data_IF_488036126796
#
_entry.id   IF_488036126796
#
_cell.length_a   1.000
_cell.length_b   1.000
_cell.length_c   1.000
_cell.angle_alpha   90.00
_cell.angle_beta   90.00
_cell.angle_gamma   90.00
#
_symmetry.space_group_name_H-M   'P 1'
#
loop_
_entity.id
_entity.type
_entity.pdbx_description
1 polymer ?
#
# COMPACT_ATOMS: atom_id res chain seq x y z
N UNK A 1 -18.05 -80.98 6.64
CA UNK A 1 -18.03 -80.09 5.55
C UNK A 1 -18.76 -79.07 5.31
N UNK A 2 -18.75 -77.78 6.01
CA UNK A 2 -19.29 -76.78 6.07
C UNK A 2 -19.24 -76.07 4.92
N UNK A 3 -20.40 -76.22 3.94
CA UNK A 3 -20.80 -75.27 3.35
C UNK A 3 -20.67 -74.01 3.25
N UNK A 4 -20.07 -73.56 2.67
CA UNK A 4 -19.75 -72.04 2.28
C UNK A 4 -20.66 -71.23 2.14
N UNK A 5 -21.58 -69.85 2.98
CA UNK A 5 -22.14 -68.89 2.38
C UNK A 5 -22.02 -68.81 1.14
N UNK A 6 -22.86 -69.08 0.13
CA UNK A 6 -23.17 -68.51 -1.49
C UNK A 6 -22.65 -67.00 -1.10
N UNK A 7 -22.13 -66.26 -2.05
CA UNK A 7 -22.17 -64.95 -2.12
C UNK A 7 -23.45 -64.12 -1.95
N UNK A 8 -24.18 -64.23 -2.49
CA UNK A 8 -25.62 -64.12 -2.11
C UNK A 8 -26.51 -63.69 -0.78
N UNK A 9 -25.88 -65.08 0.10
CA UNK A 9 -26.50 -65.15 1.52
C UNK A 9 -25.53 -64.51 1.87
N UNK A 10 -24.18 -64.08 2.23
CA UNK A 10 -23.18 -63.38 2.26
C UNK A 10 -23.91 -61.54 2.59
N UNK A 11 -24.21 -61.37 0.90
CA UNK A 11 -25.39 -60.37 0.49
C UNK A 11 -25.97 -60.12 1.04
N UNK A 12 -27.08 -60.51 1.54
CA UNK A 12 -28.55 -60.28 2.04
C UNK A 12 -28.19 -60.59 3.89
N UNK A 13 -26.73 -61.29 3.81
CA UNK A 13 -26.40 -61.25 5.77
C UNK A 13 -26.14 -59.79 5.86
N UNK A 14 -25.42 -59.12 5.08
CA UNK A 14 -25.31 -57.75 5.06
C UNK A 14 -26.18 -56.55 5.12
N UNK A 15 -27.38 -56.83 3.81
CA UNK A 15 -28.33 -56.37 4.09
C UNK A 15 -29.36 -56.32 5.26
N UNK A 16 -29.33 -57.41 5.98
CA UNK A 16 -30.15 -57.26 7.03
C UNK A 16 -29.34 -56.26 8.43
N UNK A 17 -27.87 -56.76 8.17
CA UNK A 17 -27.33 -56.32 9.47
C UNK A 17 -27.40 -54.41 8.79
N UNK A 18 -27.23 -53.81 7.64
CA UNK A 18 -27.21 -52.31 7.31
C UNK A 18 -28.34 -51.82 7.88
N UNK A 19 -30.20 -52.75 7.26
CA UNK A 19 -31.27 -52.30 8.08
C UNK A 19 -31.36 -52.37 9.73
N UNK A 20 -30.78 -53.25 10.13
CA UNK A 20 -30.79 -53.50 11.88
C UNK A 20 -29.97 -52.16 12.45
N UNK A 21 -29.06 -52.05 11.60
CA UNK A 21 -28.31 -51.31 11.69
C UNK A 21 -28.55 -49.42 11.54
N UNK A 22 -29.21 -49.22 10.58
CA UNK A 22 -30.48 -47.68 10.52
C UNK A 22 -31.60 -47.69 11.42
N UNK A 23 -32.06 -49.02 11.67
CA UNK A 23 -33.34 -48.64 13.08
C UNK A 23 -32.71 -48.64 13.73
N UNK A 24 -31.74 -49.61 14.54
CA UNK A 24 -31.14 -48.90 15.86
C UNK A 24 -30.16 -48.00 15.88
N UNK A 25 -30.39 -46.73 14.77
CA UNK A 25 -29.48 -45.61 15.05
C UNK A 25 -30.60 -44.73 15.21
N UNK A 26 -32.49 -44.92 15.32
CA UNK A 26 -33.63 -44.41 15.40
C UNK A 26 -34.27 -44.53 16.60
N UNK A 27 -34.37 -45.91 17.08
CA UNK A 27 -35.04 -46.18 18.04
C UNK A 27 -33.84 -46.35 19.31
N UNK A 28 -33.05 -45.81 19.94
CA UNK A 28 -32.58 -46.25 21.44
C UNK A 28 -33.48 -46.35 22.34
N UNK A 29 -33.37 -47.92 22.84
CA UNK A 29 -34.51 -48.11 23.92
C UNK A 29 -35.47 -49.17 23.69
N UNK A 30 -34.98 -50.76 23.44
CA UNK A 30 -35.78 -51.76 23.28
C UNK A 30 -35.14 -52.77 22.28
N UNK A 31 -34.52 -53.85 22.89
CA UNK A 31 -34.97 -55.26 23.27
C UNK A 31 -34.14 -56.24 23.42
N UNK A 32 -33.67 -56.69 24.72
CA UNK A 32 -32.92 -57.60 25.36
C UNK A 32 -31.91 -58.35 24.63
N UNK A 33 -31.06 -58.57 25.35
CA UNK A 33 -29.52 -59.59 25.63
C UNK A 33 -29.64 -60.94 25.53
N UNK A 34 -28.64 -61.66 25.80
CA UNK A 34 -26.77 -61.75 26.00
C UNK A 34 -26.25 -62.85 24.70
N UNK A 35 -25.27 -62.99 24.07
CA UNK A 35 -24.42 -64.03 23.87
C UNK A 35 -23.45 -63.85 23.72
N UNK A 36 -22.47 -64.38 24.57
CA UNK A 36 -21.12 -64.25 24.34
C UNK A 36 -19.93 -64.33 22.84
N UNK A 37 -19.03 -63.64 23.08
CA UNK A 37 -17.52 -64.02 22.18
C UNK A 37 -16.40 -63.20 22.69
N UNK A 38 -15.52 -63.16 23.59
CA UNK A 38 -14.28 -63.20 22.98
C UNK A 38 -13.56 -62.09 21.99
N UNK A 39 -13.22 -60.64 22.52
CA UNK A 39 -12.22 -59.57 21.75
C UNK A 39 -12.02 -59.87 19.82
N UNK A 40 -11.18 -59.13 19.51
CA UNK A 40 -10.40 -57.53 20.31
C UNK A 40 -10.45 -56.29 19.74
N UNK A 41 -9.82 -55.10 19.88
CA UNK A 41 -9.67 -54.33 19.11
C UNK A 41 -9.75 -53.38 18.23
N UNK A 42 -10.88 -52.38 18.81
CA UNK A 42 -10.98 -51.54 17.67
C UNK A 42 -10.30 -50.52 17.08
N UNK A 43 -9.47 -50.62 16.29
CA UNK A 43 -8.53 -49.89 15.33
C UNK A 43 -9.58 -48.66 14.56
N UNK A 44 -9.33 -47.56 15.14
CA UNK A 44 -10.42 -46.50 14.56
C UNK A 44 -9.87 -45.77 13.44
N UNK A 45 -10.28 -46.11 12.41
CA UNK A 45 -10.28 -45.57 11.12
C UNK A 45 -10.50 -43.73 11.72
N UNK A 46 -9.21 -43.09 11.16
CA UNK A 46 -8.89 -41.75 11.65
C UNK A 46 -10.04 -41.08 9.97
N UNK A 47 -10.76 -40.87 10.50
CA UNK A 47 -11.20 -39.70 9.67
C UNK A 47 -10.77 -38.18 10.10
N UNK A 48 -10.17 -37.88 9.17
CA UNK A 48 -9.14 -36.10 9.04
C UNK A 48 -10.60 -35.91 9.39
N UNK A 49 -10.83 -35.63 10.46
CA UNK A 49 -12.15 -34.19 11.17
C UNK A 49 -10.97 -33.34 11.58
N UNK A 50 -10.36 -32.48 10.47
CA UNK A 50 -9.66 -31.28 11.23
C UNK A 50 -10.15 -30.47 12.54
N UNK A 51 -9.45 -30.85 13.65
CA UNK A 51 -9.97 -30.56 14.61
C UNK A 51 -10.47 -28.92 14.91
N UNK A 52 -11.90 -28.76 15.08
CA UNK A 52 -11.96 -26.92 14.85
C UNK A 52 -11.24 -26.44 15.80
N UNK A 53 -10.28 -26.81 16.54
CA UNK A 53 -9.28 -25.63 17.41
C UNK A 53 -8.22 -25.40 16.73
N UNK A 54 -7.61 -26.73 15.95
CA UNK A 54 -7.25 -26.23 14.94
C UNK A 54 -7.06 -25.60 13.46
N UNK A 55 -8.82 -25.04 13.00
CA UNK A 55 -8.68 -24.15 11.93
C UNK A 55 -9.22 -22.73 13.33
N UNK A 56 -9.30 -22.63 14.26
CA UNK A 56 -9.79 -21.47 14.57
C UNK A 56 -8.03 -21.14 15.05
N UNK A 57 -7.62 -21.95 15.32
CA UNK A 57 -5.69 -21.58 15.32
C UNK A 57 -5.26 -20.48 14.11
N UNK A 58 -5.51 -21.39 13.28
CA UNK A 58 -4.74 -20.67 11.68
C UNK A 58 -5.45 -19.46 11.17
N UNK A 59 -7.07 -19.65 11.34
CA UNK A 59 -8.10 -17.93 11.45
C UNK A 59 -7.53 -17.18 12.78
N UNK A 60 -6.94 -17.08 13.37
CA UNK A 60 -6.33 -16.08 14.81
C UNK A 60 -4.96 -15.96 13.96
N UNK A 61 -4.05 -16.68 13.58
CA UNK A 61 -2.76 -16.11 13.12
C UNK A 61 -2.93 -15.63 11.96
N UNK A 62 -4.15 -15.69 10.55
CA UNK A 62 -3.99 -15.10 9.77
C UNK A 62 -4.28 -13.56 9.78
N UNK A 63 -5.54 -13.48 10.99
CA UNK A 63 -6.25 -12.10 11.37
C UNK A 63 -4.64 -11.28 12.33
N UNK A 64 -4.52 -11.78 12.93
CA UNK A 64 -3.28 -11.25 13.63
C UNK A 64 -2.25 -11.12 12.61
N UNK A 65 -1.42 -11.68 11.67
CA UNK A 65 -0.81 -11.21 10.27
C UNK A 65 -1.69 -9.96 9.67
N UNK A 66 -3.00 -10.39 9.30
CA UNK A 66 -3.68 -9.00 8.61
C UNK A 66 -3.41 -7.65 9.28
N UNK A 67 -3.61 -7.75 10.88
CA UNK A 67 -3.77 -6.59 11.43
C UNK A 67 -3.08 -6.40 11.70
N UNK A 68 -1.64 -6.80 11.90
CA UNK A 68 -0.18 -6.55 12.13
C UNK A 68 0.08 -5.87 10.54
N UNK A 69 -0.32 -5.65 9.21
CA UNK A 69 -0.08 -5.25 8.04
C UNK A 69 -1.03 -3.94 7.74
N UNK A 70 -2.30 -3.61 8.27
CA UNK A 70 -3.19 -2.77 8.52
C UNK A 70 -2.46 -1.64 9.53
N UNK A 71 -1.66 -1.82 10.39
CA UNK A 71 -1.05 -1.49 11.40
C UNK A 71 -0.15 -0.61 10.25
N UNK A 72 0.97 -1.26 9.83
CA UNK A 72 2.05 -0.80 9.16
C UNK A 72 1.23 0.00 8.33
N UNK A 73 0.57 0.22 7.66
CA UNK A 73 -0.32 0.88 6.25
C UNK A 73 -0.69 2.27 7.04
N UNK A 74 -0.87 2.18 8.10
CA UNK A 74 -1.16 3.40 8.78
C UNK A 74 -0.42 4.29 9.83
N UNK A 75 0.28 3.46 9.88
CA UNK A 75 1.93 4.51 10.18
C UNK A 75 2.65 4.77 8.65
N UNK A 76 2.46 4.31 7.72
CA UNK A 76 2.95 4.68 6.55
C UNK A 76 2.30 6.14 6.52
N UNK A 77 0.96 6.05 6.52
CA UNK A 77 -0.05 7.21 6.17
C UNK A 77 0.26 8.61 7.34
N UNK A 78 0.25 7.97 8.42
CA UNK A 78 0.68 9.09 9.16
C UNK A 78 1.64 10.10 9.16
N UNK A 79 2.97 9.62 8.35
CA UNK A 79 4.34 10.26 7.88
C UNK A 79 4.16 11.27 6.87
N UNK A 80 2.97 10.56 5.63
CA UNK A 80 2.54 11.73 4.61
C UNK A 80 1.54 12.44 4.86
N UNK A 81 0.98 12.47 5.98
CA UNK A 81 -0.10 13.47 6.42
C UNK A 81 0.70 14.13 6.97
N UNK A 82 -0.24 15.87 7.16
CA UNK A 82 0.77 16.74 7.88
C UNK A 82 -0.02 16.67 9.55
N UNK A 83 0.14 16.29 10.38
CA UNK A 83 -0.64 16.05 11.63
C UNK A 83 0.74 16.78 12.66
N UNK A 84 -0.21 17.45 13.18
CA UNK A 84 -0.14 18.33 14.05
C UNK A 84 0.23 17.55 15.49
N UNK A 85 1.15 17.89 16.01
CA UNK A 85 1.98 17.48 17.49
C UNK A 85 0.74 17.36 18.85
N UNK A 86 -0.23 18.23 18.35
CA UNK A 86 -0.98 18.65 19.52
C UNK A 86 -2.32 17.58 19.86
N UNK A 87 -2.49 16.72 18.60
CA UNK A 87 -3.90 15.74 18.43
C UNK A 87 -4.14 14.74 19.16
N UNK A 88 -4.14 14.99 20.83
CA UNK A 88 -4.09 14.18 21.82
C UNK A 88 -4.83 12.92 20.99
N UNK A 89 -5.82 12.63 20.34
CA UNK A 89 -6.83 11.89 19.75
C UNK A 89 -6.39 11.39 18.07
N UNK A 90 -5.38 10.51 18.41
CA UNK A 90 -4.80 9.99 17.06
C UNK A 90 -5.77 8.81 16.91
N UNK A 91 -7.09 8.63 16.37
CA UNK A 91 -8.41 7.46 15.55
C UNK A 91 -7.90 7.39 14.16
N UNK A 92 -7.80 5.86 14.19
CA UNK A 92 -8.06 5.81 13.04
C UNK A 92 -8.63 6.59 11.93
N UNK A 93 -9.92 6.95 12.12
CA UNK A 93 -10.73 7.51 11.99
C UNK A 93 -10.16 9.43 11.09
N UNK A 94 -10.05 9.84 12.45
CA UNK A 94 -8.98 11.01 12.20
C UNK A 94 -8.56 11.54 11.25
N UNK A 95 -7.23 9.98 10.79
CA UNK A 95 -6.49 10.22 10.10
C UNK A 95 -6.51 10.47 8.98
N UNK A 96 -7.65 9.39 8.50
CA UNK A 96 -8.65 8.95 7.17
C UNK A 96 -8.87 10.26 6.27
N UNK A 97 -9.87 10.94 7.79
CA UNK A 97 -10.61 12.55 6.78
C UNK A 97 -9.36 13.31 6.96
N UNK A 98 -8.39 13.14 7.82
CA UNK A 98 -7.14 14.35 7.46
C UNK A 98 -6.47 14.26 5.66
N UNK A 99 -6.15 12.96 5.86
CA UNK A 99 -5.45 12.37 4.52
C UNK A 99 -6.49 12.93 3.68
N UNK A 100 -7.85 12.50 3.18
CA UNK A 100 -8.65 13.15 2.36
C UNK A 100 -8.49 14.71 2.16
N UNK A 101 -8.77 15.73 2.80
CA UNK A 101 -8.40 16.63 3.08
C UNK A 101 -7.08 16.91 2.98
N UNK A 102 -5.68 16.63 2.94
CA UNK A 102 -4.90 16.81 2.51
C UNK A 102 -4.42 16.42 1.06
N UNK A 103 -5.09 15.39 0.46
CA UNK A 103 -5.33 15.20 -1.27
C UNK A 103 -5.81 16.11 -1.50
N UNK A 104 -6.68 16.80 -1.22
CA UNK A 104 -7.29 17.75 -2.06
C UNK A 104 -6.82 19.30 -1.62
N UNK A 105 -6.28 19.29 -1.02
CA UNK A 105 -5.47 20.39 -0.67
C UNK A 105 -4.06 20.85 -1.55
N UNK A 106 -3.08 19.33 -2.10
CA UNK A 106 -2.51 19.35 -2.80
C UNK A 106 -2.74 19.72 -4.25
N UNK A 107 -3.80 19.06 -4.65
CA UNK A 107 -4.73 19.09 -5.98
C UNK A 107 -4.90 20.66 -6.38
N UNK A 108 -5.36 21.52 -4.89
CA UNK A 108 -5.58 22.57 -5.17
C UNK A 108 -4.40 23.69 -4.88
N UNK A 109 -3.49 23.00 -4.10
CA UNK A 109 -2.09 24.08 -4.81
C UNK A 109 -1.26 23.26 -6.28
N UNK A 110 -1.16 22.42 -6.38
CA UNK A 110 -1.03 21.96 -7.99
C UNK A 110 -1.37 22.72 -9.12
N UNK A 111 -3.10 22.82 -8.70
CA UNK A 111 -3.31 24.15 -9.91
C UNK A 111 -3.27 25.32 -9.67
N UNK A 112 -3.26 25.75 -8.56
CA UNK A 112 -2.32 26.90 -8.49
C UNK A 112 -1.43 27.48 -8.96
N UNK A 113 -0.28 26.42 -8.65
CA UNK A 113 0.87 26.14 -8.78
C UNK A 113 0.80 26.61 -10.72
N UNK A 114 0.39 25.53 -10.93
CA UNK A 114 0.57 25.82 -12.88
C UNK A 114 0.01 26.76 -13.42
N UNK A 115 -1.06 27.10 -12.71
CA UNK A 115 -2.05 28.57 -13.45
C UNK A 115 -0.85 29.89 -12.83
N UNK A 116 -0.14 30.07 -12.10
CA UNK A 116 0.89 31.12 -11.97
C UNK A 116 2.17 30.70 -12.67
N UNK A 117 2.30 29.55 -13.19
CA UNK A 117 3.29 29.17 -13.93
C UNK A 117 3.15 29.69 -15.45
N UNK A 118 1.92 29.20 -15.79
CA UNK A 118 1.12 29.49 -16.69
C UNK A 118 1.07 31.35 -17.23
N UNK A 119 0.73 31.70 -16.62
CA UNK A 119 1.09 33.52 -16.30
C UNK A 119 2.13 33.97 -16.30
N UNK A 120 3.43 33.54 -15.66
CA UNK A 120 4.77 34.15 -15.59
C UNK A 120 5.08 33.77 -17.30
N UNK A 121 4.58 32.59 -17.72
CA UNK A 121 5.29 32.71 -19.43
C UNK A 121 4.59 33.29 -19.91
N UNK A 122 3.42 33.56 -20.03
CA UNK A 122 3.04 34.85 -21.24
C UNK A 122 3.35 36.03 -20.87
N UNK A 123 3.54 36.09 -19.71
CA UNK A 123 4.55 37.69 -18.96
C UNK A 123 5.71 37.62 -20.15
N UNK A 124 6.36 36.33 -19.24
CA UNK A 124 7.82 35.86 -20.20
C UNK A 124 7.76 36.53 -21.75
N UNK A 125 7.03 35.81 -22.49
CA UNK A 125 6.70 35.83 -23.83
C UNK A 125 6.73 37.31 -24.32
N UNK A 126 5.32 37.74 -23.54
CA UNK A 126 5.21 39.59 -23.61
C UNK A 126 6.52 40.40 -23.75
N UNK A 127 7.34 39.84 -22.86
CA UNK A 127 8.09 40.90 -22.48
C UNK A 127 9.26 40.40 -23.42
N UNK A 128 9.52 39.74 -23.94
CA UNK A 128 10.17 38.94 -24.90
C UNK A 128 10.47 39.79 -26.44
N UNK A 129 9.12 39.81 -26.71
CA UNK A 129 8.47 40.00 -27.79
C UNK A 129 8.95 41.40 -27.73
N UNK A 130 8.35 42.47 -26.62
CA UNK A 130 8.72 43.69 -26.25
C UNK A 130 9.83 44.20 -26.45
N UNK A 131 11.03 43.55 -26.29
CA UNK A 131 12.83 43.66 -26.21
C UNK A 131 12.71 43.63 -27.31
N UNK A 132 12.49 42.28 -28.32
CA UNK A 132 12.46 42.47 -29.68
C UNK A 132 12.34 43.74 -30.57
N UNK A 133 10.94 44.41 -30.30
CA UNK A 133 10.55 45.65 -31.24
C UNK A 133 11.04 46.80 -30.09
N UNK A 134 12.06 46.76 -29.08
CA UNK A 134 13.09 47.85 -29.21
C UNK A 134 14.24 47.92 -29.17
N UNK A 135 14.41 46.41 -29.29
CA UNK A 135 16.09 46.07 -30.28
C UNK A 135 16.56 46.05 -31.57
N UNK A 136 15.90 46.96 -32.38
CA UNK A 136 15.76 47.15 -33.64
C UNK A 136 17.30 48.16 -33.78
N UNK A 137 18.09 47.73 -34.33
CA UNK A 137 19.18 48.78 -34.48
C UNK A 137 20.39 48.87 -33.44
N UNK A 138 20.52 48.45 -32.24
CA UNK A 138 21.59 48.66 -31.39
C UNK A 138 22.70 47.49 -31.72
N UNK A 139 22.37 46.20 -32.38
CA UNK A 139 23.52 44.77 -32.31
C UNK A 139 23.99 44.81 -33.64
N UNK A 140 23.60 45.62 -34.79
CA UNK A 140 24.20 45.37 -35.92
C UNK A 140 25.50 46.22 -36.06
N UNK A 141 25.44 47.81 -35.41
CA UNK A 141 26.36 48.33 -35.87
C UNK A 141 27.18 48.87 -34.88
N UNK A 142 27.95 48.07 -33.91
CA UNK A 142 28.81 48.36 -32.76
C UNK A 142 29.95 46.80 -33.24
N UNK A 143 30.07 46.11 -34.40
CA UNK A 143 31.64 45.87 -34.28
C UNK A 143 32.65 46.81 -34.93
N UNK A 144 32.96 47.75 -34.77
CA UNK A 144 33.60 48.38 -34.78
C UNK A 144 34.34 49.69 -33.67
N UNK A 145 34.57 48.67 -32.57
CA UNK A 145 35.06 49.09 -31.36
C UNK A 145 37.07 49.07 -31.57
N UNK A 146 36.94 50.42 -32.50
CA UNK A 146 38.52 50.67 -32.21
C UNK A 146 38.16 52.05 -31.18
N UNK A 147 38.56 52.14 -30.22
CA UNK A 147 39.26 52.82 -29.21
C UNK A 147 39.23 52.56 -28.06
N UNK A 148 41.06 52.60 -28.04
CA UNK A 148 41.71 52.15 -26.76
C UNK A 148 41.33 53.53 -26.09
N UNK A 149 41.17 53.49 -24.50
CA UNK A 149 41.98 54.73 -23.43
C UNK A 149 40.18 54.43 -22.68
N UNK A 150 40.03 53.70 -21.57
CA UNK A 150 40.13 54.53 -20.44
C UNK A 150 40.51 53.49 -19.51
N UNK A 151 41.86 53.20 -18.88
CA UNK A 151 42.49 52.81 -17.53
C UNK A 151 41.75 53.50 -15.82
N UNK A 152 41.87 52.07 -14.90
CA UNK A 152 42.24 52.79 -13.53
C UNK A 152 41.34 53.68 -12.89
N UNK A 153 40.34 52.99 -12.32
CA UNK A 153 40.50 53.88 -10.84
C UNK A 153 39.81 52.63 -9.73
N UNK A 154 40.23 51.96 -9.02
CA UNK A 154 40.38 50.89 -8.17
C UNK A 154 39.71 51.66 -6.57
N UNK A 155 39.03 51.56 -5.43
CA UNK A 155 39.04 51.30 -4.37
C UNK A 155 37.64 51.69 -3.84
N UNK A 156 37.19 51.37 -2.83
CA UNK A 156 37.69 50.83 -1.84
C UNK A 156 36.25 49.91 -1.16
N UNK A 157 35.96 48.90 -0.90
CA UNK A 157 35.47 48.50 0.75
C UNK A 157 34.04 48.86 1.05
N UNK A 158 32.97 47.98 1.07
CA UNK A 158 31.98 47.53 2.21
C UNK A 158 32.04 46.06 2.89
N UNK A 159 32.54 46.42 3.65
CA UNK A 159 32.54 44.77 4.48
C UNK A 159 31.36 44.59 5.57
N UNK A 160 30.38 43.85 5.30
CA UNK A 160 29.58 43.29 6.63
C UNK A 160 29.58 41.85 6.43
N UNK A 161 30.18 41.11 7.31
CA UNK A 161 30.05 39.77 8.37
C UNK A 161 28.60 39.74 9.03
N UNK A 162 27.73 38.56 9.17
CA UNK A 162 28.58 37.08 8.68
C UNK A 162 27.08 36.31 9.24
N UNK A 163 26.36 35.35 8.96
CA UNK A 163 25.27 34.75 9.20
C UNK A 163 25.03 33.47 8.65
N UNK A 164 25.62 32.39 8.92
CA UNK A 164 25.53 31.25 8.22
C UNK A 164 24.61 30.23 7.44
N UNK A 165 24.38 29.63 6.57
CA UNK A 165 24.32 28.39 6.30
C UNK A 165 22.99 27.78 6.52
N UNK A 166 21.86 27.32 5.36
CA UNK A 166 22.02 26.20 4.55
C UNK A 166 21.20 26.34 3.53
N UNK A 167 21.67 26.53 2.04
CA UNK A 167 20.66 25.96 0.96
C UNK A 167 21.14 25.99 0.07
N UNK A 168 22.14 24.72 -0.10
CA UNK A 168 23.33 24.04 -1.51
C UNK A 168 22.21 23.11 -1.84
N UNK A 169 21.36 22.76 -2.53
CA UNK A 169 20.85 22.40 -3.58
C UNK A 169 20.01 22.88 -4.94
N UNK A 170 20.16 24.09 -5.30
CA UNK A 170 19.74 25.25 -6.65
C UNK A 170 20.80 25.41 -7.65
N UNK A 171 20.37 25.10 -8.99
CA UNK A 171 21.47 26.20 -9.77
C UNK A 171 22.63 24.67 -10.17
N UNK A 172 22.40 23.43 -10.64
CA UNK A 172 23.31 23.30 -12.27
C UNK A 172 22.21 23.39 -12.70
N UNK A 173 22.23 23.95 -14.02
CA UNK A 173 21.96 23.23 -15.46
C UNK A 173 21.36 22.30 -15.75
N UNK A 174 20.00 22.67 -16.17
CA UNK A 174 18.97 22.19 -17.05
C UNK A 174 19.31 22.92 -18.67
N UNK A 175 20.77 22.82 -19.52
CA UNK A 175 20.85 23.21 -20.45
C UNK A 175 20.91 21.48 -21.34
N UNK A 176 19.59 21.04 -21.70
CA UNK A 176 19.96 20.04 -23.14
C UNK A 176 21.42 20.27 -24.14
N UNK A 177 21.61 19.14 -24.90
CA UNK A 177 21.13 18.94 -26.28
C UNK A 177 20.46 17.19 -26.36
N UNK A 178 19.47 17.78 -27.17
CA UNK A 178 19.04 16.81 -28.57
C UNK A 178 20.05 16.01 -29.44
N UNK A 179 20.13 14.76 -29.30
CA UNK A 179 20.56 13.89 -30.64
C UNK A 179 20.08 12.51 -30.44
#
# INVERSE_FOLDING_TARGET
>A
MEQLPSNLQVLLQAAEYVERREREAEHGYASILPCDTSTPGRRKRQRTTSNPDSVRSVHNELEKHRRAQLRRCLEQLKQQVPLSVDTSRHTTLSLLHRARQHIKKLEDQELRAKNMKEKLRTEQQRLRQRLKQLLPSSSAERIRADSLDSSTLSSERSDSDQGESHNKECYTILYSPVS
#
